data_IF_230943933638
#
_entry.id   IF_230943933638
#
_cell.length_a   1.000
_cell.length_b   1.000
_cell.length_c   1.000
_cell.angle_alpha   90.00
_cell.angle_beta   90.00
_cell.angle_gamma   90.00
#
_symmetry.space_group_name_H-M   'P 1'
#
loop_
_entity.id
_entity.type
_entity.pdbx_description
1 polymer ?
#
# COMPACT_ATOMS: atom_id res chain seq x y z
N UNK A 1 -9.37 -7.36 -2.36
CA UNK A 1 -8.85 -6.25 -1.56
C UNK A 1 -8.98 -7.35 -0.39
N UNK A 2 -8.21 -7.88 0.57
CA UNK A 2 -8.62 -8.20 1.56
C UNK A 2 -8.40 -7.62 2.79
N UNK A 3 -8.50 -8.18 3.92
CA UNK A 3 -8.70 -7.27 5.38
C UNK A 3 -7.07 -7.75 6.09
N UNK A 4 -6.71 -6.78 6.55
CA UNK A 4 -5.44 -7.05 7.27
C UNK A 4 -5.60 -6.10 8.61
N UNK A 5 -4.44 -7.39 9.23
CA UNK A 5 -4.23 -6.16 10.82
C UNK A 5 -3.00 -5.85 10.77
N UNK A 6 -2.78 -4.91 10.30
CA UNK A 6 -1.48 -3.93 10.45
C UNK A 6 -1.18 -3.96 11.72
N UNK A 7 0.64 -3.55 12.47
CA UNK A 7 0.27 -2.47 13.73
C UNK A 7 1.21 -1.60 13.17
N UNK A 8 1.27 -0.35 13.68
CA UNK A 8 2.15 1.01 13.27
C UNK A 8 2.40 1.85 14.68
N UNK A 9 3.25 2.24 14.62
CA UNK A 9 4.26 2.86 15.70
C UNK A 9 3.33 4.43 15.28
N UNK A 10 2.70 4.80 16.45
CA UNK A 10 2.27 6.48 16.17
C UNK A 10 3.23 7.43 16.71
N UNK A 11 3.11 8.56 15.93
CA UNK A 11 3.39 9.70 15.90
C UNK A 11 4.16 9.99 17.73
N UNK A 12 3.29 8.93 18.94
CA UNK A 12 3.34 9.69 20.02
C UNK A 12 3.70 8.48 20.97
N UNK A 13 4.40 7.30 19.75
CA UNK A 13 5.19 6.20 20.36
C UNK A 13 4.11 5.02 21.20
N UNK A 14 2.59 5.47 20.25
CA UNK A 14 1.68 3.83 20.90
C UNK A 14 1.44 3.11 19.84
N UNK A 15 1.44 1.83 19.74
CA UNK A 15 1.41 1.00 18.79
C UNK A 15 -0.30 0.82 18.40
N UNK A 16 -0.37 1.43 17.20
CA UNK A 16 -2.13 1.53 17.10
C UNK A 16 -2.47 0.16 16.22
N UNK A 17 -3.68 -0.56 16.25
CA UNK A 17 -4.45 -1.47 15.86
C UNK A 17 -5.07 -1.00 15.09
N UNK A 18 -5.29 -0.73 13.89
CA UNK A 18 -6.11 -0.15 12.95
C UNK A 18 -7.01 -1.32 12.02
N UNK A 19 -8.03 -1.39 11.47
CA UNK A 19 -8.31 -2.28 10.44
C UNK A 19 -7.78 -1.71 9.02
N UNK A 20 -6.51 -2.44 8.51
CA UNK A 20 -6.03 -2.16 7.43
C UNK A 20 -6.86 -2.78 5.93
N UNK A 21 -6.44 -2.89 4.76
CA UNK A 21 -7.37 -3.28 3.44
C UNK A 21 -6.17 -3.39 2.86
N UNK A 22 -5.68 -4.85 2.25
CA UNK A 22 -4.56 -4.93 1.45
C UNK A 22 -5.09 -4.77 -0.23
N UNK A 23 -4.64 -4.75 -1.18
CA UNK A 23 -5.00 -4.80 -2.55
C UNK A 23 -3.22 -5.41 -3.15
N UNK A 24 -3.73 -6.01 -4.06
CA UNK A 24 -2.73 -7.05 -4.88
C UNK A 24 -2.58 -6.91 -6.27
N UNK A 25 -1.45 -6.19 -6.44
CA UNK A 25 -1.89 -5.95 -8.22
C UNK A 25 -0.67 -6.25 -8.63
N UNK A 26 -0.70 -7.07 -10.07
CA UNK A 26 -0.17 -7.37 -10.87
C UNK A 26 0.73 -6.55 -11.73
N UNK A 27 1.49 -6.03 -11.99
CA UNK A 27 2.21 -5.19 -13.51
C UNK A 27 3.20 -5.19 -13.58
N UNK A 28 3.78 -4.71 -14.91
CA UNK A 28 4.75 -4.82 -15.30
C UNK A 28 6.18 -4.17 -14.38
N UNK A 29 7.42 -4.81 -14.78
CA UNK A 29 8.22 -3.78 -14.41
C UNK A 29 8.78 -2.78 -14.98
N UNK A 30 8.23 -1.40 -15.33
CA UNK A 30 8.31 -0.27 -15.95
C UNK A 30 7.80 0.81 -14.79
N UNK A 31 8.63 1.92 -15.67
CA UNK A 31 8.27 3.13 -15.10
C UNK A 31 6.47 3.90 -15.32
N UNK A 32 6.24 3.26 -15.97
CA UNK A 32 4.83 3.59 -16.50
C UNK A 32 3.83 3.38 -14.88
N UNK A 33 4.10 1.58 -15.02
CA UNK A 33 3.33 1.07 -14.30
C UNK A 33 3.59 1.30 -12.34
N UNK A 34 4.85 2.00 -12.33
CA UNK A 34 5.72 2.31 -11.04
C UNK A 34 4.80 3.57 -10.78
N UNK A 35 4.83 4.79 -11.67
CA UNK A 35 4.03 6.23 -11.46
C UNK A 35 2.99 5.66 -11.05
N UNK A 36 2.17 5.13 -11.82
CA UNK A 36 0.37 4.97 -12.11
C UNK A 36 0.09 4.37 -10.40
N UNK A 37 0.65 3.61 -9.60
CA UNK A 37 0.90 2.81 -8.38
C UNK A 37 1.03 4.21 -7.80
N UNK A 38 2.28 4.30 -7.38
CA UNK A 38 2.78 5.93 -6.51
C UNK A 38 1.45 7.38 -6.86
N UNK A 39 1.03 6.83 -7.83
CA UNK A 39 -0.52 7.99 -7.77
C UNK A 39 -1.64 7.98 -6.94
N UNK A 40 -1.87 6.47 -7.26
CA UNK A 40 -2.92 5.85 -6.45
C UNK A 40 -2.63 6.11 -5.00
N UNK A 41 -1.31 5.53 -4.25
CA UNK A 41 -0.91 5.47 -2.75
C UNK A 41 -0.72 7.07 -2.59
N UNK A 42 -0.27 8.16 -3.29
CA UNK A 42 -0.29 9.93 -3.44
C UNK A 42 -1.93 10.25 -3.05
N UNK A 43 -2.93 9.66 -4.09
CA UNK A 43 -4.07 9.78 -3.82
C UNK A 43 -4.70 8.93 -2.33
N UNK A 44 -4.60 8.37 -2.56
CA UNK A 44 -5.28 7.53 -0.83
C UNK A 44 -4.86 8.53 0.38
N UNK A 45 -3.22 8.35 0.00
CA UNK A 45 -3.11 9.55 1.50
C UNK A 45 -3.57 11.01 1.76
N UNK A 46 -4.09 11.59 0.32
CA UNK A 46 -4.57 12.66 0.77
C UNK A 46 -6.12 12.97 0.93
N UNK A 47 -6.43 11.49 0.50
CA UNK A 47 -8.18 11.50 0.76
C UNK A 47 -8.31 11.16 1.95
N UNK A 48 -7.55 10.74 2.83
CA UNK A 48 -7.63 9.82 3.76
C UNK A 48 -7.16 10.67 4.92
N UNK A 49 -6.22 11.58 5.07
CA UNK A 49 -5.03 12.23 5.75
C UNK A 49 -4.21 11.02 6.48
N UNK A 50 -3.56 9.93 5.58
CA UNK A 50 -2.82 8.97 6.04
C UNK A 50 -1.50 9.44 5.82
N UNK A 51 -0.53 9.58 6.83
CA UNK A 51 0.58 9.75 7.12
C UNK A 51 1.68 8.47 5.74
N UNK A 52 1.52 7.45 5.94
CA UNK A 52 1.85 6.41 5.36
C UNK A 52 0.73 5.77 4.82
N UNK A 53 1.06 4.63 3.44
CA UNK A 53 0.79 4.10 3.15
C UNK A 53 1.50 2.93 2.71
N UNK A 54 1.69 1.27 3.20
CA UNK A 54 2.57 0.58 3.20
C UNK A 54 2.49 -0.04 1.45
N UNK A 55 3.91 -0.13 0.82
CA UNK A 55 4.00 -1.19 -0.60
C UNK A 55 5.18 -2.08 -0.10
N UNK A 56 4.38 -3.57 -0.60
CA UNK A 56 5.35 -4.48 -0.88
C UNK A 56 5.63 -4.76 -2.26
N UNK A 57 6.81 -5.00 -2.66
CA UNK A 57 6.83 -5.21 -4.33
C UNK A 57 7.65 -6.83 -4.46
N UNK A 58 7.04 -7.93 -4.97
CA UNK A 58 7.99 -9.18 -5.30
C UNK A 58 8.15 -9.56 -6.65
N UNK A 59 9.06 -9.76 -7.21
CA UNK A 59 8.79 -10.64 -8.25
C UNK A 59 8.50 -11.86 -8.31
N UNK A 60 7.38 -12.45 -9.49
CA UNK A 60 6.67 -13.21 -9.72
C UNK A 60 6.68 -13.99 -10.82
N UNK A 61 6.85 -14.93 -10.94
CA UNK A 61 6.27 -15.75 -12.20
C UNK A 61 4.63 -15.47 -12.54
N UNK A 62 4.27 -14.81 -13.39
CA UNK A 62 2.98 -15.23 -14.14
C UNK A 62 2.35 -15.78 -15.61
N UNK A 63 1.20 -16.31 -15.72
CA UNK A 63 0.88 -17.20 -16.50
C UNK A 63 -0.49 -16.75 -16.64
N UNK A 64 -1.27 -16.62 -18.15
CA UNK A 64 -2.41 -15.99 -18.06
C UNK A 64 -2.78 -16.84 -19.13
#
# INVERSE_FOLDING_TARGET
>A
MFDAHGQWLGQNGQVVREQSKALMVIHGHDAQSEAGIEALRQGYKSRFAQESVMRVDQPVCVQF
#
